data_IF_472787533791
#
_entry.id   IF_472787533791
#
_cell.length_a   1.000
_cell.length_b   1.000
_cell.length_c   1.000
_cell.angle_alpha   90.00
_cell.angle_beta   90.00
_cell.angle_gamma   90.00
#
_symmetry.space_group_name_H-M   'P 1'
#
loop_
_entity.id
_entity.type
_entity.pdbx_description
1 polymer ?
#
# COMPACT_ATOMS: atom_id res chain seq x y z
N UNK A 1 -10.43 -25.18 34.95
CA UNK A 1 -10.87 -25.26 33.32
C UNK A 1 -10.37 -23.56 32.83
N UNK A 2 -10.98 -22.28 33.52
CA UNK A 2 -10.53 -21.69 32.66
C UNK A 2 -9.11 -20.43 32.93
N UNK A 3 -8.43 -21.31 33.81
CA UNK A 3 -7.12 -21.08 33.14
C UNK A 3 -6.09 -20.88 31.67
N UNK A 4 -6.28 -22.59 31.89
CA UNK A 4 -4.97 -22.80 30.74
C UNK A 4 -6.11 -22.17 29.11
N UNK A 5 -7.18 -22.22 28.95
CA UNK A 5 -7.82 -21.44 27.57
C UNK A 5 -7.24 -20.11 27.42
N UNK A 6 -7.07 -19.20 28.70
CA UNK A 6 -6.35 -17.78 28.28
C UNK A 6 -4.82 -17.68 28.04
N UNK A 7 -4.06 -18.57 29.17
CA UNK A 7 -3.21 -18.72 28.47
C UNK A 7 -2.76 -19.82 27.42
N UNK A 8 -2.92 -20.29 26.58
CA UNK A 8 -3.60 -21.29 25.36
C UNK A 8 -3.61 -19.82 24.00
N UNK A 9 -4.84 -18.82 24.45
CA UNK A 9 -4.85 -17.75 23.63
C UNK A 9 -4.14 -16.59 23.67
N UNK A 10 -3.07 -16.22 24.54
CA UNK A 10 -2.10 -15.03 24.66
C UNK A 10 -0.90 -15.83 24.15
N UNK A 11 -0.95 -17.11 24.42
CA UNK A 11 0.31 -17.79 23.64
C UNK A 11 -0.42 -17.67 21.77
N UNK A 12 -0.60 -18.02 21.64
CA UNK A 12 -1.23 -18.22 20.12
C UNK A 12 -1.59 -16.55 19.93
N UNK A 13 -1.52 -15.17 20.00
CA UNK A 13 -1.90 -14.25 20.14
C UNK A 13 -0.23 -13.88 19.37
N UNK A 14 0.57 -14.03 20.94
CA UNK A 14 1.64 -13.76 20.64
C UNK A 14 2.65 -14.40 19.33
N UNK A 15 2.64 -15.89 19.30
CA UNK A 15 3.05 -16.60 17.76
C UNK A 15 2.83 -15.46 16.60
N UNK A 16 1.41 -15.11 16.87
CA UNK A 16 1.08 -14.19 15.77
C UNK A 16 1.45 -12.92 15.26
N UNK A 17 1.52 -12.39 16.34
CA UNK A 17 2.48 -11.07 15.91
C UNK A 17 3.70 -11.20 16.17
N UNK A 18 4.28 -12.34 16.56
CA UNK A 18 5.54 -11.92 16.43
C UNK A 18 6.09 -12.69 14.60
N UNK A 19 5.02 -13.41 14.35
CA UNK A 19 5.21 -13.99 13.15
C UNK A 19 5.19 -12.61 12.09
N UNK A 20 3.96 -11.52 12.58
CA UNK A 20 3.53 -10.60 11.56
C UNK A 20 4.90 -9.63 11.30
N UNK A 21 5.17 -9.71 12.81
CA UNK A 21 6.47 -8.47 12.36
C UNK A 21 7.72 -9.08 11.75
N UNK A 22 7.76 -10.20 11.62
CA UNK A 22 8.95 -11.50 10.88
C UNK A 22 8.85 -11.31 9.63
N UNK A 23 7.36 -11.11 9.41
CA UNK A 23 7.51 -11.11 8.05
C UNK A 23 7.28 -9.81 6.89
N UNK A 24 6.83 -8.74 7.96
CA UNK A 24 6.95 -7.45 7.38
C UNK A 24 8.68 -7.13 7.44
N UNK A 25 9.20 -7.46 8.77
CA UNK A 25 10.77 -7.01 8.52
C UNK A 25 11.50 -7.68 7.36
N UNK A 26 11.27 -8.75 7.45
CA UNK A 26 11.55 -9.55 6.26
C UNK A 26 11.36 -9.33 4.84
N UNK A 27 10.01 -8.45 4.29
CA UNK A 27 9.63 -7.93 3.46
C UNK A 27 10.11 -7.00 3.11
N UNK A 28 10.31 -6.01 3.57
CA UNK A 28 10.94 -4.55 3.79
C UNK A 28 12.52 -4.57 3.75
N UNK A 29 13.51 -5.28 3.97
CA UNK A 29 14.27 -5.79 4.01
C UNK A 29 14.87 -6.44 2.63
N UNK A 30 13.74 -7.25 2.08
CA UNK A 30 14.21 -7.46 0.60
C UNK A 30 14.00 -6.33 -0.58
N UNK A 31 12.61 -6.25 -0.66
CA UNK A 31 12.44 -4.48 -0.83
C UNK A 31 13.52 -3.69 -1.31
N UNK A 32 14.28 -3.47 0.16
CA UNK A 32 15.43 -2.47 -0.12
C UNK A 32 16.79 -3.71 -0.77
N UNK A 33 16.68 -4.81 -0.65
CA UNK A 33 18.09 -5.69 -1.28
C UNK A 33 17.80 -5.44 -2.46
N UNK A 34 16.38 -5.80 -2.95
CA UNK A 34 15.83 -6.27 -4.56
C UNK A 34 16.14 -4.98 -5.51
N UNK A 35 16.08 -4.07 -4.82
CA UNK A 35 15.96 -2.76 -5.77
C UNK A 35 17.32 -1.98 -5.50
N UNK A 36 18.53 -2.20 -4.73
CA UNK A 36 20.04 -1.49 -4.42
C UNK A 36 20.60 -1.76 -5.59
N UNK A 37 21.09 -1.22 -6.45
CA UNK A 37 22.28 -1.74 -7.73
C UNK A 37 23.45 -1.71 -7.15
N UNK A 38 23.44 -0.84 -5.86
CA UNK A 38 25.28 -0.99 -5.45
C UNK A 38 25.57 -2.23 -4.87
N UNK A 39 24.26 -2.89 -4.52
CA UNK A 39 24.63 -4.27 -3.46
C UNK A 39 25.08 -5.12 -4.89
N UNK A 40 24.43 -4.75 -5.99
CA UNK A 40 24.34 -5.85 -7.26
C UNK A 40 25.53 -5.86 -8.23
N UNK A 41 25.79 -4.30 -7.72
CA UNK A 41 28.00 -4.13 -8.66
C UNK A 41 28.72 -4.71 -8.02
N UNK A 42 28.73 -4.90 -6.08
CA UNK A 42 29.95 -5.21 -5.11
C UNK A 42 30.17 -6.71 -6.17
N UNK A 43 31.69 -6.80 -6.25
CA UNK A 43 32.44 -8.11 -6.97
C UNK A 43 31.77 -9.27 -5.81
N UNK A 44 32.06 -10.17 -6.29
CA UNK A 44 31.81 -11.67 -5.27
C UNK A 44 32.92 -12.03 -4.50
N UNK A 45 34.24 -11.37 -4.87
CA UNK A 45 35.48 -11.31 -3.81
C UNK A 45 35.22 -10.66 -2.89
N UNK A 46 34.74 -9.51 -2.75
CA UNK A 46 34.36 -8.57 -1.67
C UNK A 46 33.27 -8.26 -0.94
N UNK A 47 32.09 -9.23 -1.26
CA UNK A 47 31.58 -9.79 -0.47
C UNK A 47 31.75 -10.45 0.78
N UNK A 48 31.47 -10.44 2.22
CA UNK A 48 30.98 -10.68 3.35
C UNK A 48 30.48 -12.28 3.06
N UNK A 49 29.06 -12.59 2.29
CA UNK A 49 28.94 -14.04 1.90
C UNK A 49 29.01 -14.48 0.19
N UNK A 50 29.93 -15.42 0.20
CA UNK A 50 30.40 -15.82 -1.45
C UNK A 50 28.95 -16.14 -2.04
N UNK A 51 28.16 -15.51 -2.31
CA UNK A 51 26.91 -15.70 -2.85
C UNK A 51 26.43 -14.79 -4.13
N UNK A 52 26.21 -15.54 -5.43
CA UNK A 52 26.02 -14.92 -6.05
C UNK A 52 24.52 -14.06 -6.43
N UNK A 53 24.77 -13.01 -7.43
CA UNK A 53 23.88 -12.15 -8.09
C UNK A 53 22.38 -12.99 -8.22
N UNK A 54 22.53 -14.04 -8.84
CA UNK A 54 22.10 -15.77 -9.31
C UNK A 54 21.10 -16.30 -8.17
N UNK A 55 21.43 -16.57 -7.08
CA UNK A 55 21.41 -17.21 -5.82
C UNK A 55 20.55 -16.05 -4.93
N UNK A 56 21.05 -14.81 -5.00
CA UNK A 56 20.34 -13.84 -4.54
C UNK A 56 18.98 -13.67 -4.83
N UNK A 57 18.78 -13.32 -6.04
CA UNK A 57 17.75 -13.20 -6.87
C UNK A 57 16.43 -14.52 -6.41
N UNK A 58 17.16 -15.73 -6.35
CA UNK A 58 16.31 -16.99 -5.98
C UNK A 58 15.88 -16.91 -4.66
N UNK A 59 17.09 -16.52 -3.67
CA UNK A 59 16.28 -16.14 -2.03
C UNK A 59 15.29 -15.11 -2.29
N UNK A 60 15.75 -14.03 -2.84
CA UNK A 60 14.47 -12.91 -2.69
C UNK A 60 13.23 -13.63 -3.55
N UNK A 61 12.81 -14.16 -4.66
CA UNK A 61 11.89 -14.55 -5.43
C UNK A 61 11.21 -16.01 -4.32
N UNK A 62 12.19 -16.64 -3.47
CA UNK A 62 11.72 -17.36 -2.10
C UNK A 62 10.61 -16.72 -1.08
N UNK A 63 11.65 -15.83 -0.64
CA UNK A 63 11.13 -15.07 0.44
C UNK A 63 9.84 -14.09 -0.11
N UNK A 64 9.70 -13.68 -1.02
CA UNK A 64 8.83 -12.97 -1.48
C UNK A 64 7.42 -14.02 -1.85
N UNK A 65 7.48 -15.08 -2.15
CA UNK A 65 6.44 -16.24 -2.33
C UNK A 65 6.06 -16.30 -0.69
N UNK A 66 6.90 -17.25 0.01
CA UNK A 66 6.32 -16.91 1.57
C UNK A 66 5.63 -15.74 2.34
N UNK A 67 5.95 -14.57 1.80
CA UNK A 67 5.42 -13.38 2.67
C UNK A 67 4.32 -13.09 2.10
N UNK A 68 4.23 -13.37 0.64
CA UNK A 68 2.77 -13.29 -0.38
C UNK A 68 2.01 -14.22 -0.08
N UNK A 69 2.17 -15.57 -0.04
CA UNK A 69 1.41 -16.48 0.96
C UNK A 69 0.84 -15.99 2.24
N UNK A 70 1.55 -15.42 3.07
CA UNK A 70 1.34 -15.24 4.30
C UNK A 70 0.01 -13.80 4.37
N UNK A 71 0.72 -12.94 3.43
CA UNK A 71 -0.25 -11.33 3.49
C UNK A 71 -1.28 -11.66 2.57
N UNK A 72 -1.43 -12.94 1.62
CA UNK A 72 -2.98 -13.24 0.97
C UNK A 72 -4.19 -14.38 2.11
N UNK A 73 -3.06 -14.71 3.05
CA UNK A 73 -3.62 -15.21 3.74
C UNK A 73 -4.42 -13.99 4.64
N UNK A 74 -3.51 -13.57 5.37
CA UNK A 74 -3.68 -12.04 6.30
C UNK A 74 -5.31 -11.43 5.57
N UNK A 75 -5.07 -10.90 4.31
CA UNK A 75 -6.11 -9.97 3.88
C UNK A 75 -7.24 -11.05 3.33
N UNK A 76 -7.21 -11.82 2.87
CA UNK A 76 -8.39 -13.22 3.31
C UNK A 76 -9.33 -13.63 4.13
N UNK A 77 -8.53 -13.20 5.28
CA UNK A 77 -9.22 -13.63 6.65
C UNK A 77 -10.23 -12.62 7.17
N UNK A 78 -10.13 -11.21 6.97
CA UNK A 78 -11.21 -10.35 7.00
C UNK A 78 -12.30 -10.92 7.05
N UNK A 79 -13.26 -10.63 8.00
CA UNK A 79 -14.62 -11.10 8.03
C UNK A 79 -15.71 -10.28 7.49
N UNK A 80 -15.86 -9.98 6.18
CA UNK A 80 -16.28 -9.44 5.33
C UNK A 80 -18.27 -9.38 5.71
N UNK A 81 -19.25 -8.13 5.25
CA UNK A 81 -20.44 -8.99 4.69
C UNK A 81 -20.41 -9.31 3.63
N UNK A 82 -20.90 -10.58 3.42
CA UNK A 82 -20.82 -10.98 1.54
C UNK A 82 -21.44 -10.04 0.70
N UNK A 83 -20.46 -9.33 0.01
CA UNK A 83 -20.90 -9.03 -1.21
C UNK A 83 -20.08 -9.55 -2.56
N UNK A 84 -20.71 -9.42 -3.54
CA UNK A 84 -20.27 -10.07 -4.76
C UNK A 84 -18.83 -9.17 -5.10
N UNK A 85 -18.54 -7.36 -5.16
CA UNK A 85 -17.78 -7.07 -5.38
C UNK A 85 -16.42 -7.74 -4.60
N UNK A 86 -16.51 -8.06 -3.68
CA UNK A 86 -15.47 -8.62 -2.49
C UNK A 86 -14.80 -10.22 -3.45
N UNK A 87 -15.76 -10.95 -3.66
CA UNK A 87 -15.20 -12.23 -3.94
C UNK A 87 -14.43 -12.17 -5.27
N UNK A 88 -14.83 -10.92 -6.14
CA UNK A 88 -14.19 -10.86 -7.19
C UNK A 88 -12.57 -10.13 -7.28
N UNK A 89 -12.90 -8.75 -6.25
CA UNK A 89 -10.99 -8.07 -5.93
C UNK A 89 -10.47 -9.39 -5.08
N UNK A 90 -10.68 -9.90 -4.57
CA UNK A 90 -10.08 -11.36 -3.69
C UNK A 90 -9.59 -12.26 -4.81
N UNK A 91 -10.56 -12.91 -5.19
CA UNK A 91 -10.25 -13.95 -6.77
C UNK A 91 -9.37 -13.47 -7.44
N UNK A 92 -9.08 -12.14 -8.21
CA UNK A 92 -8.62 -11.24 -9.25
C UNK A 92 -6.85 -10.78 -8.39
N UNK A 93 -7.03 -10.44 -7.06
CA UNK A 93 -5.19 -10.37 -6.79
C UNK A 93 -4.89 -11.60 -6.43
N UNK A 94 -5.78 -12.96 -5.98
CA UNK A 94 -5.11 -13.81 -5.49
C UNK A 94 -4.19 -14.32 -7.15
N UNK A 95 -5.15 -14.87 -8.34
CA UNK A 95 -4.74 -15.21 -9.80
C UNK A 95 -3.74 -13.98 -10.34
N UNK A 96 -4.01 -12.66 -10.00
CA UNK A 96 -2.28 -11.79 -9.99
C UNK A 96 -1.34 -11.82 -9.69
N UNK A 97 -1.15 -12.72 -8.08
CA UNK A 97 -0.06 -13.20 -7.15
C UNK A 97 0.38 -14.23 -7.84
N UNK A 98 -0.43 -15.07 -8.02
CA UNK A 98 -0.22 -16.43 -8.64
C UNK A 98 0.75 -16.80 -9.68
N UNK A 99 0.19 -15.40 -10.75
CA UNK A 99 0.85 -15.13 -11.75
C UNK A 99 2.22 -14.79 -11.23
N UNK A 100 2.37 -13.64 -10.44
CA UNK A 100 3.72 -13.19 -10.21
C UNK A 100 4.56 -14.36 -9.78
N UNK A 101 4.15 -14.72 -8.91
CA UNK A 101 5.18 -15.72 -8.42
C UNK A 101 5.37 -16.52 -9.43
N UNK A 102 4.55 -17.28 -10.15
CA UNK A 102 5.43 -18.04 -11.09
C UNK A 102 6.33 -17.07 -12.20
N UNK A 103 6.02 -16.47 -12.77
CA UNK A 103 6.89 -15.29 -13.18
C UNK A 103 8.26 -15.06 -12.79
N UNK A 104 8.47 -15.17 -11.90
CA UNK A 104 9.98 -14.89 -11.19
C UNK A 104 10.78 -15.96 -11.07
N UNK A 105 9.77 -17.51 -10.54
CA UNK A 105 10.31 -18.85 -10.93
C UNK A 105 10.86 -19.19 -12.82
N UNK A 106 10.13 -18.29 -13.51
CA UNK A 106 10.31 -18.72 -15.08
C UNK A 106 11.49 -17.84 -15.35
N UNK A 107 12.09 -16.31 -14.49
CA UNK A 107 13.10 -15.77 -14.97
C UNK A 107 14.12 -16.64 -14.64
N UNK A 108 14.10 -17.05 -13.43
CA UNK A 108 15.04 -17.70 -12.74
C UNK A 108 15.51 -19.12 -13.57
N UNK A 109 14.48 -19.89 -13.70
CA UNK A 109 14.83 -21.62 -14.99
C UNK A 109 15.83 -20.82 -15.71
N UNK A 110 15.42 -19.37 -16.57
CA UNK A 110 15.81 -19.00 -18.01
C UNK A 110 17.51 -18.54 -17.99
N UNK A 111 17.25 -18.19 -16.98
CA UNK A 111 18.64 -17.40 -16.23
C UNK A 111 20.03 -18.91 -15.93
N UNK A 112 19.51 -19.91 -15.11
CA UNK A 112 20.14 -21.28 -15.04
C UNK A 112 20.54 -21.82 -15.96
N UNK A 113 19.41 -22.21 -17.42
CA UNK A 113 19.36 -23.20 -18.51
C UNK A 113 20.17 -22.32 -19.63
N UNK A 114 19.76 -21.09 -19.62
CA UNK A 114 20.32 -20.44 -21.08
C UNK A 114 21.31 -19.23 -20.98
N UNK A 115 21.47 -18.86 -19.52
CA UNK A 115 22.12 -17.95 -19.29
C UNK A 115 21.62 -16.79 -19.12
N UNK A 116 20.47 -16.73 -20.04
CA UNK A 116 19.63 -15.14 -20.43
C UNK A 116 18.50 -15.39 -20.17
N UNK A 117 17.43 -14.41 -20.00
CA UNK A 117 16.32 -14.23 -19.22
C UNK A 117 15.24 -13.11 -20.62
N UNK A 118 14.03 -13.31 -21.43
CA UNK A 118 13.78 -12.81 -22.06
C UNK A 118 12.98 -11.50 -21.45
N UNK A 119 13.31 -10.38 -21.92
CA UNK A 119 12.59 -8.59 -21.63
C UNK A 119 10.86 -8.73 -21.17
N UNK A 120 10.44 -9.40 -22.07
CA UNK A 120 8.84 -9.46 -21.93
C UNK A 120 8.17 -10.47 -20.76
N UNK A 121 8.83 -11.37 -19.89
CA UNK A 121 8.69 -11.71 -19.18
C UNK A 121 8.54 -10.93 -17.82
N UNK A 122 10.17 -10.22 -17.99
CA UNK A 122 10.31 -9.39 -16.59
C UNK A 122 9.39 -7.94 -16.98
N UNK A 123 9.17 -7.29 -18.07
CA UNK A 123 8.30 -6.41 -18.18
C UNK A 123 6.63 -6.49 -17.65
N UNK A 124 6.51 -8.04 -18.30
CA UNK A 124 4.98 -8.20 -17.90
C UNK A 124 5.02 -8.03 -16.22
N UNK A 125 5.76 -8.94 -15.11
CA UNK A 125 5.73 -8.24 -14.18
C UNK A 125 5.66 -7.21 -13.57
N UNK A 126 6.29 -6.24 -14.64
CA UNK A 126 6.46 -4.51 -14.10
C UNK A 126 4.87 -4.43 -14.26
N UNK A 127 4.34 -4.55 -15.52
CA UNK A 127 3.10 -4.16 -15.82
C UNK A 127 1.68 -4.73 -15.11
N UNK A 128 1.90 -5.81 -14.65
CA UNK A 128 0.55 -6.58 -14.15
C UNK A 128 0.77 -5.69 -12.16
N UNK A 129 1.92 -5.67 -12.08
CA UNK A 129 2.21 -4.84 -10.59
C UNK A 129 1.31 -3.71 -10.71
N UNK A 130 2.31 -2.83 -11.45
CA UNK A 130 1.79 -1.29 -11.71
C UNK A 130 0.28 -1.49 -12.14
N UNK A 131 -0.28 -1.96 -12.79
CA UNK A 131 -1.25 -1.80 -13.36
C UNK A 131 -2.48 -2.36 -12.12
N UNK A 132 -2.41 -3.54 -11.32
CA UNK A 132 -3.29 -4.05 -10.54
C UNK A 132 -3.00 -2.82 -9.45
N UNK A 133 -1.80 -2.61 -8.69
CA UNK A 133 -1.70 -1.18 -8.11
C UNK A 133 -2.85 0.12 -8.48
N UNK A 134 -2.96 0.32 -9.56
CA UNK A 134 -3.35 1.42 -10.33
C UNK A 134 -5.04 1.39 -10.11
N UNK A 135 -5.23 0.40 -9.90
CA UNK A 135 -6.61 -0.34 -10.28
C UNK A 135 -7.08 -0.70 -9.17
N UNK A 136 -6.29 -0.85 -8.09
CA UNK A 136 -6.77 -0.97 -6.22
C UNK A 136 -6.99 0.68 -5.95
N UNK A 137 -6.02 1.20 -6.07
CA UNK A 137 -6.11 2.70 -5.27
C UNK A 137 -7.43 3.25 -6.39
N UNK A 138 -7.31 3.52 -7.57
CA UNK A 138 -8.75 4.05 -7.85
C UNK A 138 -9.88 3.34 -7.12
N UNK A 139 -9.50 2.21 -7.17
CA UNK A 139 -11.01 1.76 -6.37
C UNK A 139 -11.10 2.15 -4.88
N UNK A 140 -10.08 2.65 -4.10
CA UNK A 140 -9.66 3.12 -2.81
C UNK A 140 -10.08 4.81 -3.05
N UNK A 141 -9.82 4.80 -3.69
CA UNK A 141 -10.20 6.97 -4.04
C UNK A 141 -11.60 6.84 -4.73
N UNK A 142 -12.13 6.39 -5.21
CA UNK A 142 -13.33 6.51 -5.57
C UNK A 142 -14.35 6.32 -4.33
N UNK A 143 -13.98 5.33 -3.50
CA UNK A 143 -14.55 4.81 -2.35
C UNK A 143 -14.63 6.19 -1.30
N UNK A 144 -13.01 7.10 -0.75
CA UNK A 144 -13.36 8.05 -0.34
C UNK A 144 -14.13 9.28 -0.59
N UNK A 145 -13.88 9.47 -2.01
CA UNK A 145 -14.97 10.80 -2.53
C UNK A 145 -16.28 10.23 -2.37
N UNK A 146 -16.55 9.40 -2.46
CA UNK A 146 -18.24 8.99 -2.09
C UNK A 146 -18.51 9.09 -0.80
N UNK A 147 -17.02 8.95 0.37
CA UNK A 147 -17.51 8.62 1.78
C UNK A 147 -17.92 10.31 2.20
N UNK A 148 -16.95 10.92 1.27
CA UNK A 148 -17.02 12.36 1.44
C UNK A 148 -18.02 13.98 0.68
N UNK A 149 -18.85 12.61 0.20
CA UNK A 149 -20.07 13.62 -0.63
C UNK A 149 -20.78 13.30 0.62
N UNK A 150 -21.08 12.15 1.51
CA UNK A 150 -22.19 11.88 2.19
C UNK A 150 -21.64 12.71 3.89
N UNK A 151 -20.16 12.70 3.89
CA UNK A 151 -19.96 13.07 5.49
C UNK A 151 -19.57 14.41 5.69
N UNK A 152 -18.70 14.95 4.08
CA UNK A 152 -18.28 16.15 4.21
C UNK A 152 -17.23 16.78 5.34
N UNK A 153 -16.21 15.47 5.15
CA UNK A 153 -15.29 15.78 6.51
C UNK A 153 -13.71 15.86 5.44
N UNK A 154 -13.24 16.71 5.78
CA UNK A 154 -11.69 16.76 5.21
C UNK A 154 -10.55 16.17 5.40
N UNK A 155 -10.41 15.39 6.24
CA UNK A 155 -9.33 13.90 6.63
C UNK A 155 -10.13 12.89 5.73
N UNK A 156 -11.14 12.82 5.45
CA UNK A 156 -11.75 11.91 3.95
C UNK A 156 -11.28 11.91 2.82
N UNK A 157 -11.41 13.37 2.49
CA UNK A 157 -10.97 14.36 1.32
C UNK A 157 -9.63 14.18 1.13
N UNK A 158 -9.12 14.05 2.14
CA UNK A 158 -6.96 14.45 2.08
C UNK A 158 -6.90 12.85 1.87
N UNK A 159 -7.37 11.68 2.46
CA UNK A 159 -7.27 10.51 1.97
C UNK A 159 -7.61 9.68 0.71
N UNK A 160 -8.50 10.39 0.49
CA UNK A 160 -8.95 10.46 -1.56
C UNK A 160 -8.33 11.15 -2.38
N UNK A 161 -7.49 12.55 -1.62
CA UNK A 161 -6.23 12.38 -2.60
C UNK A 161 -5.29 12.22 -2.60
N UNK A 162 -4.79 11.51 -1.47
CA UNK A 162 -3.54 11.00 -1.58
C UNK A 162 -3.62 9.68 -2.30
N UNK A 163 -4.67 8.93 -2.04
CA UNK A 163 -4.92 7.47 -3.07
C UNK A 163 -4.90 8.07 -4.68
N UNK A 164 -5.61 9.15 -4.93
CA UNK A 164 -5.51 9.60 -6.56
C UNK A 164 -4.04 9.95 -7.01
N UNK A 165 -3.35 10.52 -6.22
CA UNK A 165 -1.94 11.10 -6.66
C UNK A 165 -1.09 9.99 -6.75
N UNK A 166 -1.12 8.74 -5.72
CA UNK A 166 -0.49 7.49 -5.59
C UNK A 166 -1.24 6.86 -6.93
N UNK A 167 -2.24 6.49 -7.55
CA UNK A 167 -3.15 6.54 -8.81
C UNK A 167 -2.34 6.51 -9.85
N UNK A 168 -2.23 8.39 -10.04
CA UNK A 168 -1.08 8.31 -10.88
C UNK A 168 0.04 8.73 -11.32
N UNK A 169 0.41 8.49 -10.33
CA UNK A 169 2.19 7.75 -9.96
C UNK A 169 1.69 6.61 -10.09
N UNK A 170 1.15 5.84 -10.25
CA UNK A 170 1.09 4.41 -10.89
C UNK A 170 0.88 4.71 -12.30
N UNK A 171 -0.05 5.40 -13.04
CA UNK A 171 -0.17 5.19 -14.20
C UNK A 171 0.97 6.18 -14.57
N UNK A 172 1.75 6.71 -14.47
CA UNK A 172 2.83 7.77 -15.05
C UNK A 172 3.87 6.81 -15.23
N UNK A 173 4.41 5.62 -14.25
CA UNK A 173 5.03 5.28 -14.13
C UNK A 173 4.78 4.00 -15.03
N UNK A 174 3.54 3.30 -15.52
CA UNK A 174 3.63 2.87 -16.36
C UNK A 174 3.82 2.80 -17.86
N UNK A 175 3.72 4.17 -18.14
CA UNK A 175 3.72 4.71 -19.29
C UNK A 175 5.56 4.96 -19.45
N UNK A 176 5.60 5.47 -18.80
CA UNK A 176 7.68 5.70 -18.49
C UNK A 176 8.03 4.67 -18.70
N UNK A 177 8.16 3.31 -17.89
CA UNK A 177 8.66 2.18 -18.38
C UNK A 177 8.40 1.54 -19.50
N UNK A 178 7.15 1.86 -19.86
CA UNK A 178 6.63 1.45 -21.43
C UNK A 178 7.42 2.37 -22.92
N UNK A 179 7.79 3.29 -22.85
CA UNK A 179 8.89 4.09 -23.15
C UNK A 179 9.98 3.82 -23.30
N UNK A 180 10.63 3.66 -22.29
CA UNK A 180 11.91 2.73 -21.76
C UNK A 180 12.19 1.09 -21.94
N UNK A 181 11.14 0.35 -22.38
CA UNK A 181 10.64 -1.04 -22.11
C UNK A 181 11.33 -0.89 -23.83
N UNK A 182 11.13 0.22 -25.52
CA UNK A 182 11.56 0.16 -26.47
C UNK A 182 12.76 0.24 -27.01
N UNK A 183 13.45 0.71 -25.97
CA UNK A 183 15.21 1.16 -26.36
C UNK A 183 15.96 -0.67 -25.60
N UNK A 184 15.34 -1.18 -25.11
CA UNK A 184 15.74 -2.67 -24.56
C UNK A 184 15.87 -3.97 -25.48
N UNK A 185 16.89 -4.68 -25.85
CA UNK A 185 16.81 -5.61 -26.15
C UNK A 185 15.90 -6.73 -25.96
N UNK A 186 15.29 -7.61 -26.85
CA UNK A 186 14.24 -8.68 -26.42
C UNK A 186 15.08 -9.72 -25.41
N UNK A 187 16.27 -9.92 -25.31
CA UNK A 187 16.90 -10.67 -23.98
C UNK A 187 17.87 -10.18 -23.69
N UNK A 188 17.78 -10.14 -22.30
CA UNK A 188 18.85 -9.63 -21.61
C UNK A 188 19.82 -11.00 -20.97
N UNK A 189 21.06 -10.28 -21.45
CA UNK A 189 22.40 -11.21 -20.85
C UNK A 189 23.18 -10.47 -19.69
N UNK A 190 24.12 -11.35 -19.21
CA UNK A 190 24.82 -10.54 -17.85
C UNK A 190 25.46 -9.42 -18.55
N UNK A 191 25.61 -8.10 -18.32
CA UNK A 191 27.12 -6.78 -18.87
C UNK A 191 27.54 -6.73 -17.37
N UNK A 192 28.07 -5.96 -17.54
CA UNK A 192 29.18 -5.18 -16.17
C UNK A 192 28.60 -4.12 -16.03
N UNK A 193 29.05 -3.59 -14.53
CA UNK A 193 28.00 -2.88 -14.07
C UNK A 193 28.36 -1.32 -14.42
N UNK A 194 29.43 -1.09 -14.96
CA UNK A 194 30.39 0.14 -15.77
C UNK A 194 29.45 0.59 -17.54
N UNK A 195 28.58 -1.09 -18.22
CA UNK A 195 28.62 -1.31 -19.58
C UNK A 195 26.68 -1.23 -19.08
N UNK A 196 26.11 -1.50 -18.02
CA UNK A 196 25.23 -0.97 -17.40
C UNK A 196 24.81 0.13 -17.19
N UNK A 197 25.64 0.93 -16.41
CA UNK A 197 25.27 2.56 -16.18
C UNK A 197 25.58 3.38 -17.18
N UNK A 198 26.50 2.71 -18.12
CA UNK A 198 26.65 3.83 -19.61
C UNK A 198 25.28 3.69 -19.84
N UNK A 199 24.58 2.59 -20.36
CA UNK A 199 23.42 2.33 -21.01
C UNK A 199 21.76 3.08 -20.60
N UNK A 200 22.45 3.83 -19.70
CA UNK A 200 21.14 4.70 -19.12
C UNK A 200 21.00 5.90 -19.94
N UNK A 201 21.61 6.20 -21.51
CA UNK A 201 21.63 6.54 -22.54
C UNK A 201 20.76 6.09 -23.05
N UNK A 202 19.34 7.29 -23.19
CA UNK A 202 17.82 6.99 -23.71
C UNK A 202 18.24 7.28 -24.97
N UNK A 203 17.45 6.99 -26.08
CA UNK A 203 17.41 7.27 -27.33
C UNK A 203 16.72 8.72 -27.34
N UNK A 204 16.12 8.87 -26.47
CA UNK A 204 14.77 10.22 -27.11
C UNK A 204 14.56 10.35 -25.54
N UNK A 205 15.77 11.33 -25.05
CA UNK A 205 16.22 11.79 -23.76
C UNK A 205 14.61 13.06 -23.47
N UNK A 206 14.23 13.77 -24.42
CA UNK A 206 13.25 14.90 -24.00
C UNK A 206 11.93 14.23 -23.36
N UNK A 207 11.38 13.31 -23.93
CA UNK A 207 10.16 12.45 -23.57
C UNK A 207 10.58 12.02 -22.40
N UNK A 208 11.61 11.36 -22.05
CA UNK A 208 11.89 10.53 -21.12
C UNK A 208 12.38 11.49 -19.86
N UNK A 209 12.95 12.15 -20.11
CA UNK A 209 13.36 13.26 -18.88
C UNK A 209 11.90 13.91 -18.49
N UNK A 210 10.84 14.50 -19.28
CA UNK A 210 9.54 14.86 -19.12
C UNK A 210 8.91 13.63 -17.92
N UNK A 211 9.02 12.46 -18.56
CA UNK A 211 8.46 11.34 -17.64
C UNK A 211 8.52 10.95 -16.45
N UNK A 212 10.08 11.33 -16.49
CA UNK A 212 11.44 10.80 -15.06
C UNK A 212 10.26 12.02 -14.02
N UNK A 213 10.37 13.49 -14.35
CA UNK A 213 10.12 14.95 -13.81
C UNK A 213 8.89 14.37 -13.73
N UNK A 214 7.79 14.12 -14.24
CA UNK A 214 6.33 14.06 -13.63
C UNK A 214 6.50 13.13 -12.84
N UNK A 215 6.74 11.75 -12.91
CA UNK A 215 6.50 10.51 -11.87
C UNK A 215 7.46 10.86 -10.73
N UNK A 216 8.54 11.94 -10.91
CA UNK A 216 9.35 12.09 -9.36
C UNK A 216 8.60 13.34 -8.65
N UNK A 217 8.04 14.52 -9.29
CA UNK A 217 7.14 15.13 -9.01
C UNK A 217 5.90 14.74 -8.23
N UNK A 218 5.65 13.88 -8.94
CA UNK A 218 3.94 13.17 -8.29
C UNK A 218 4.49 12.16 -7.25
N UNK A 219 5.36 11.93 -7.12
CA UNK A 219 5.56 10.75 -5.98
C UNK A 219 6.57 11.65 -4.98
N UNK A 220 6.77 12.66 -5.17
CA UNK A 220 7.18 13.53 -4.09
C UNK A 220 5.57 14.17 -3.12
N UNK A 221 4.86 14.79 -4.24
CA UNK A 221 3.80 14.91 -3.69
C UNK A 221 3.11 13.91 -3.16
N UNK A 222 2.97 12.69 -3.21
CA UNK A 222 2.17 11.58 -2.96
C UNK A 222 2.60 11.52 -1.59
N UNK A 223 4.44 11.62 -1.63
CA UNK A 223 4.92 11.08 -0.07
C UNK A 223 4.54 12.11 1.12
N UNK A 224 4.69 13.22 0.78
CA UNK A 224 4.16 15.08 1.27
C UNK A 224 3.00 15.08 1.75
N UNK A 225 1.77 14.22 0.71
CA UNK A 225 0.72 14.55 1.68
C UNK A 225 0.07 13.11 2.27
N UNK A 226 0.56 12.07 2.34
CA UNK A 226 0.84 11.03 2.88
C UNK A 226 1.24 11.43 3.92
N UNK A 227 2.59 11.89 4.47
CA UNK A 227 2.98 12.00 5.46
C UNK A 227 2.08 13.39 6.18
N UNK A 228 1.81 14.25 5.82
CA UNK A 228 0.70 15.20 6.34
C UNK A 228 -0.56 14.20 6.94
N UNK A 229 -1.22 13.42 6.09
CA UNK A 229 -2.70 12.83 6.65
C UNK A 229 -1.75 12.44 7.63
N UNK A 230 -1.02 11.54 8.02
CA UNK A 230 -0.31 10.91 8.97
C UNK A 230 0.05 11.62 9.94
N UNK A 231 0.37 12.44 9.94
CA UNK A 231 0.49 13.50 11.21
C UNK A 231 -0.41 13.48 11.61
N UNK A 232 -1.52 14.66 11.12
CA UNK A 232 -3.14 14.57 11.14
C UNK A 232 -3.64 13.79 12.00
N UNK A 233 -3.87 12.49 11.43
CA UNK A 233 -4.13 11.31 12.15
C UNK A 233 -3.46 11.19 13.38
N UNK A 234 -2.10 11.02 13.53
CA UNK A 234 -1.78 10.09 14.58
C UNK A 234 -1.99 12.14 16.23
N UNK A 235 -1.99 13.30 15.20
CA UNK A 235 -2.03 14.27 16.29
C UNK A 235 -3.60 13.77 17.23
N UNK A 236 -4.11 13.56 16.12
CA UNK A 236 -5.59 13.11 17.22
C UNK A 236 -5.50 12.14 18.48
N UNK A 237 -4.41 11.00 17.91
CA UNK A 237 -4.09 10.21 18.89
C UNK A 237 -2.77 10.37 20.20
N UNK A 238 -2.82 11.44 20.16
CA UNK A 238 -0.97 11.47 20.78
C UNK A 238 -1.74 12.54 21.74
N UNK A 239 -2.38 12.56 22.91
CA UNK A 239 -2.46 13.31 24.00
C UNK A 239 -1.41 13.42 25.04
N UNK A 240 -0.68 14.64 25.12
CA UNK A 240 -0.10 14.83 26.30
C UNK A 240 1.83 14.46 26.33
N UNK A 241 2.46 14.36 25.11
CA UNK A 241 3.25 14.27 25.43
C UNK A 241 4.18 15.75 24.83
N UNK A 242 5.02 16.33 24.85
CA UNK A 242 6.22 17.58 24.85
C UNK A 242 5.32 17.64 23.00
N UNK A 243 4.79 18.86 22.74
CA UNK A 243 4.79 19.13 21.35
C UNK A 243 6.48 18.96 20.47
N UNK A 244 7.03 19.81 21.24
CA UNK A 244 8.21 19.39 20.32
C UNK A 244 8.50 17.88 20.00
N UNK A 245 9.07 16.91 21.04
CA UNK A 245 9.21 15.42 20.92
C UNK A 245 8.00 14.58 19.58
N UNK A 246 7.22 15.22 19.92
CA UNK A 246 6.13 14.97 18.64
C UNK A 246 6.47 15.48 17.22
N UNK A 247 6.85 16.83 16.92
CA UNK A 247 7.21 17.55 15.73
C UNK A 247 8.49 16.73 15.10
N UNK A 248 9.64 16.50 16.34
CA UNK A 248 11.10 15.83 15.72
C UNK A 248 10.76 14.46 15.23
N UNK A 249 9.59 13.56 16.50
CA UNK A 249 9.68 12.27 15.72
C UNK A 249 9.10 12.36 14.24
N UNK A 250 8.34 13.26 14.06
CA UNK A 250 7.30 13.38 12.68
C UNK A 250 7.79 14.20 11.79
N UNK A 251 9.04 14.71 12.08
CA UNK A 251 9.81 15.32 10.81
C UNK A 251 10.81 14.32 10.39
N UNK A 252 11.19 13.25 11.18
CA UNK A 252 12.15 12.44 10.53
C UNK A 252 11.73 11.52 9.31
N UNK A 253 10.59 11.27 9.33
CA UNK A 253 11.07 10.53 7.35
C UNK A 253 10.53 11.75 6.30
N UNK A 254 10.13 12.95 6.68
CA UNK A 254 10.78 14.14 6.15
C UNK A 254 11.90 14.36 5.81
N UNK A 255 12.96 14.20 6.62
CA UNK A 255 14.32 14.37 6.62
C UNK A 255 15.09 13.69 6.06
N UNK A 256 14.89 12.10 5.93
CA UNK A 256 14.87 10.98 5.39
C UNK A 256 14.78 11.38 4.11
N UNK A 257 13.34 11.40 3.63
CA UNK A 257 13.02 11.39 2.51
C UNK A 257 13.59 12.64 1.75
N UNK A 258 14.01 14.05 1.87
CA UNK A 258 14.19 15.31 0.97
C UNK A 258 15.92 15.05 0.35
N UNK A 259 16.22 14.33 0.95
CA UNK A 259 18.09 14.07 0.16
C UNK A 259 17.98 13.32 -1.25
N UNK A 260 17.17 12.55 -1.14
CA UNK A 260 16.70 11.75 -2.88
C UNK A 260 16.25 13.14 -3.74
N UNK A 261 15.49 14.15 -3.28
CA UNK A 261 14.94 15.02 -4.01
C UNK A 261 15.51 16.15 -3.70
N UNK A 262 16.65 16.68 -3.38
CA UNK A 262 17.74 17.65 -3.27
C UNK A 262 18.71 17.88 -5.03
N UNK A 263 18.52 16.28 -5.90
CA UNK A 263 19.04 16.12 -6.56
C UNK A 263 18.25 16.40 -8.35
N UNK A 264 16.76 16.23 -7.66
CA UNK A 264 15.82 17.09 -8.28
C UNK A 264 15.44 18.57 -8.21
N UNK A 265 15.66 19.23 -7.07
CA UNK A 265 15.44 20.92 -6.74
C UNK A 265 16.67 20.76 -7.76
N UNK A 266 17.73 20.63 -7.97
CA UNK A 266 19.25 20.73 -8.56
C UNK A 266 18.97 21.36 -9.78
N UNK A 267 17.57 20.17 -10.36
CA UNK A 267 17.43 20.81 -11.73
C UNK A 267 16.48 22.24 -11.62
N UNK A 268 15.27 22.79 -10.67
CA UNK A 268 14.83 23.53 -10.67
C UNK A 268 15.69 24.93 -10.39
N UNK A 269 16.50 24.56 -9.47
CA UNK A 269 17.38 25.58 -9.75
C UNK A 269 18.48 25.79 -10.47
N UNK A 270 18.44 26.94 -11.30
CA UNK A 270 19.57 27.19 -12.83
C UNK A 270 20.52 27.60 -11.74
N UNK A 271 21.23 26.99 -10.20
CA UNK A 271 22.25 28.13 -9.72
C UNK A 271 22.84 26.68 -9.45
N UNK A 272 24.48 26.35 -9.44
CA UNK A 272 25.59 25.36 -8.82
C UNK A 272 25.26 25.42 -7.39
N UNK A 273 24.65 24.63 -6.73
CA UNK A 273 24.54 24.08 -5.40
C UNK A 273 25.41 22.85 -5.34
N UNK A 274 26.87 23.42 -5.07
CA UNK A 274 27.56 22.50 -4.75
C UNK A 274 27.10 21.63 -3.78
N UNK A 275 26.97 20.29 -3.92
CA UNK A 275 26.47 19.27 -3.39
C UNK A 275 26.93 19.11 -1.92
N UNK A 276 26.03 19.38 -0.80
CA UNK A 276 26.49 19.02 0.54
C UNK A 276 26.46 17.49 0.85
N UNK A 277 26.10 16.76 -0.26
CA UNK A 277 26.04 15.42 0.21
C UNK A 277 27.30 14.91 -0.85
N UNK A 278 27.80 15.53 -1.91
CA UNK A 278 29.33 15.20 -2.64
C UNK A 278 30.55 15.82 -2.11
N UNK A 279 30.17 16.46 -1.17
CA UNK A 279 31.67 17.52 -0.37
C UNK A 279 31.71 16.94 0.68
N UNK A 280 30.63 15.45 1.32
CA UNK A 280 31.37 14.69 1.80
C UNK A 280 32.19 14.07 1.81
N UNK A 281 33.51 14.25 1.64
CA UNK A 281 34.76 13.37 1.55
C UNK A 281 34.46 12.16 2.50
N UNK A 282 33.38 11.24 2.76
CA UNK A 282 33.55 10.42 3.85
C UNK A 282 34.28 9.45 3.00
N UNK A 283 36.04 9.35 3.72
CA UNK A 283 36.90 8.09 3.76
C UNK A 283 36.00 6.48 1.94
N UNK A 284 36.67 6.36 1.23
CA UNK A 284 36.41 5.93 0.29
C UNK A 284 36.57 4.21 0.88
N UNK A 285 35.69 3.91 2.68
CA UNK A 285 35.98 2.62 3.39
C UNK A 285 34.18 2.61 2.09
N UNK A 286 34.75 1.47 1.07
CA UNK A 286 33.38 0.57 0.61
C UNK A 286 32.10 0.44 1.26
N UNK A 287 32.70 -0.55 2.58
CA UNK A 287 31.63 -0.35 3.09
C UNK A 287 30.71 0.59 3.71
N UNK A 288 31.58 1.29 4.42
CA UNK A 288 30.78 2.80 4.90
C UNK A 288 30.45 3.96 4.29
N UNK A 289 31.13 4.19 2.95
CA UNK A 289 29.58 5.28 2.00
C UNK A 289 28.50 3.87 1.72
N UNK A 290 28.86 3.02 0.99
CA UNK A 290 27.78 1.88 0.58
C UNK A 290 26.20 2.15 1.55
N UNK A 291 26.95 1.43 2.78
CA UNK A 291 25.89 1.28 3.56
C UNK A 291 24.91 2.98 4.21
N UNK A 292 25.63 3.61 4.34
CA UNK A 292 25.23 5.04 4.12
C UNK A 292 24.57 5.13 2.98
N UNK A 293 24.54 5.06 2.09
CA UNK A 293 24.05 5.65 0.71
C UNK A 293 22.45 4.03 0.04
N UNK A 294 23.01 3.07 1.41
CA UNK A 294 21.54 2.15 1.12
C UNK A 294 20.58 2.94 2.07
N UNK A 295 21.64 3.00 3.27
CA UNK A 295 20.01 3.93 4.27
C UNK A 295 19.66 4.85 3.83
N UNK A 296 19.92 5.57 2.88
CA UNK A 296 19.44 7.14 2.55
C UNK A 296 18.48 6.75 1.02
N UNK A 297 18.89 5.38 0.43
CA UNK A 297 18.21 5.14 -0.97
C UNK A 297 16.72 3.99 0.09
N UNK A 298 16.96 4.21 1.07
CA UNK A 298 15.63 3.23 1.85
C UNK A 298 14.50 4.35 2.63
N UNK A 299 14.88 5.81 1.40
CA UNK A 299 13.55 6.36 2.10
C UNK A 299 12.35 6.35 2.77
N UNK A 300 11.92 5.67 1.15
CA UNK A 300 10.48 5.60 0.64
C UNK A 300 10.02 4.14 1.79
N UNK A 301 11.12 3.21 1.87
CA UNK A 301 10.57 2.17 2.89
C UNK A 301 10.38 2.63 4.30
N UNK A 302 11.46 3.63 4.67
CA UNK A 302 11.04 4.11 5.79
C UNK A 302 10.18 5.03 6.46
N UNK A 303 9.59 5.42 5.10
CA UNK A 303 8.75 6.48 5.19
C UNK A 303 7.16 5.74 5.44
N UNK A 304 7.44 4.39 4.50
CA UNK A 304 6.23 3.35 4.53
C UNK A 304 5.54 2.44 5.84
N UNK A 305 7.15 2.36 6.46
CA UNK A 305 7.01 1.99 7.49
C UNK A 305 5.99 3.06 8.51
N UNK A 306 6.60 4.40 8.54
CA UNK A 306 5.90 5.53 9.35
C UNK A 306 4.50 5.68 8.77
N UNK A 307 4.34 6.03 7.87
CA UNK A 307 2.74 6.05 7.51
C UNK A 307 1.55 4.61 7.88
N UNK A 308 1.95 3.30 7.72
CA UNK A 308 1.15 2.31 8.49
C UNK A 308 1.76 2.15 9.67
N UNK A 309 2.47 2.84 10.81
CA UNK A 309 2.50 2.34 12.15
C UNK A 309 1.54 3.57 12.21
N UNK A 310 1.19 4.40 12.11
CA UNK A 310 -0.06 5.05 12.10
C UNK A 310 -1.74 4.13 12.63
N UNK A 311 -1.67 3.57 11.07
CA UNK A 311 -2.85 2.49 11.41
C UNK A 311 -2.83 1.55 12.70
N UNK A 312 -1.45 0.75 12.60
CA UNK A 312 -1.13 0.19 14.13
C UNK A 312 -1.50 0.43 15.27
N UNK A 313 -0.60 1.54 15.60
CA UNK A 313 -0.88 2.30 16.56
C UNK A 313 -2.58 2.83 17.17
N UNK A 314 -3.39 2.77 15.98
CA UNK A 314 -4.92 2.90 16.25
C UNK A 314 -5.16 1.37 16.90
N UNK A 315 -4.91 0.62 15.96
CA UNK A 315 -5.51 -0.78 16.34
C UNK A 315 -4.67 -1.09 17.60
N UNK A 316 -3.68 -0.68 17.72
CA UNK A 316 -3.42 -1.14 19.42
C UNK A 316 -4.46 -0.65 20.71
N UNK A 317 -4.73 0.33 19.99
CA UNK A 317 -6.12 1.08 21.03
C UNK A 317 -7.39 0.14 20.78
N UNK A 318 -7.79 -0.49 19.58
CA UNK A 318 -9.21 -0.48 19.53
C UNK A 318 -9.06 -2.73 20.49
N UNK A 319 -8.55 -2.30 21.46
CA UNK A 319 -8.67 -3.86 21.80
C UNK A 319 -9.77 -4.68 21.90
N UNK A 320 -11.23 -4.08 22.43
CA UNK A 320 -11.89 -5.01 22.57
C UNK A 320 -12.56 -5.24 20.68
N UNK A 321 -12.33 -4.55 19.50
CA UNK A 321 -13.15 -5.09 18.51
C UNK A 321 -12.33 -5.45 17.75
N UNK A 322 -11.92 -7.10 17.82
CA UNK A 322 -11.39 -7.94 16.94
C UNK A 322 -11.16 -7.60 15.49
N UNK A 323 -12.31 -8.01 15.19
CA UNK A 323 -12.45 -7.46 13.57
C UNK A 323 -12.13 -6.46 12.93
N UNK A 324 -12.28 -5.22 13.27
CA UNK A 324 -11.64 -3.99 13.02
C UNK A 324 -10.46 -3.49 13.59
N UNK A 325 -9.93 -3.72 14.46
CA UNK A 325 -8.14 -3.99 14.80
C UNK A 325 -7.44 -4.91 13.56
N UNK A 326 -8.25 -6.33 13.34
CA UNK A 326 -7.64 -7.17 11.96
C UNK A 326 -7.58 -6.01 11.02
N UNK A 327 -8.67 -5.35 10.84
CA UNK A 327 -8.63 -4.63 9.43
C UNK A 327 -7.99 -3.29 9.22
N UNK A 328 -7.52 -2.98 10.47
CA UNK A 328 -6.40 -1.85 10.58
C UNK A 328 -5.36 -2.70 9.94
N UNK A 329 -5.01 -3.57 11.04
CA UNK A 329 -3.42 -4.27 10.70
C UNK A 329 -3.10 -4.37 8.89
N UNK A 330 -4.30 -4.76 8.82
CA UNK A 330 -4.37 -5.28 7.16
C UNK A 330 -4.07 -4.01 6.23
N UNK A 331 -4.23 -2.53 6.26
CA UNK A 331 -4.31 -1.45 6.19
C UNK A 331 -3.39 -0.50 6.49
N UNK A 332 -2.76 -0.94 7.82
CA UNK A 332 -0.86 -0.62 7.80
C UNK A 332 0.32 -1.43 7.31
N UNK A 333 0.00 -2.56 7.39
CA UNK A 333 0.78 -3.01 6.28
C UNK A 333 0.71 -3.40 5.18
N UNK A 334 -0.40 -3.40 4.51
CA UNK A 334 -0.74 -2.32 2.97
C UNK A 334 -0.16 -1.44 2.55
N UNK A 335 -0.19 -0.09 3.72
CA UNK A 335 0.82 1.04 3.43
C UNK A 335 2.06 0.69 3.57
N UNK A 336 2.67 0.41 4.65
CA UNK A 336 3.76 -0.06 4.42
C UNK A 336 4.88 -0.61 2.89
N UNK A 337 3.86 -1.76 2.86
CA UNK A 337 4.39 -2.50 1.63
C UNK A 337 4.29 -1.50 -0.22
N UNK A 338 3.61 -0.83 0.48
CA UNK A 338 2.93 -0.30 -1.11
C UNK A 338 3.87 0.97 -1.05
N UNK A 339 4.53 1.90 0.10
CA UNK A 339 5.27 2.84 -0.05
C UNK A 339 6.54 1.98 -0.48
N UNK A 340 7.16 1.04 0.10
CA UNK A 340 8.34 0.39 0.08
C UNK A 340 8.49 -0.22 -1.23
N UNK A 341 7.85 -0.48 -1.89
CA UNK A 341 7.74 -1.22 -3.20
C UNK A 341 7.51 -0.49 -4.73
N UNK A 342 7.12 1.14 -4.34
CA UNK A 342 6.68 1.98 -5.54
C UNK A 342 7.85 2.39 -6.06
N UNK A 343 9.08 2.00 -5.94
CA UNK A 343 10.32 2.93 -6.51
C UNK A 343 10.71 1.59 -7.53
N UNK A 344 10.22 2.31 -8.93
CA UNK A 344 10.81 2.31 -10.19
C UNK A 344 11.88 2.54 -10.98
N UNK A 345 12.97 3.15 -10.10
CA UNK A 345 14.30 3.47 -10.32
C UNK A 345 15.32 2.39 -10.90
N UNK A 346 15.03 1.60 -10.21
CA UNK A 346 16.03 0.45 -10.43
C UNK A 346 15.34 -0.76 -11.54
N UNK A 347 14.10 -0.38 -12.06
CA UNK A 347 13.84 -1.31 -12.95
C UNK A 347 13.54 -0.66 -14.73
N UNK A 348 13.93 0.19 -14.81
CA UNK A 348 14.78 1.19 -15.85
C UNK A 348 15.96 0.52 -16.23
N UNK A 349 16.78 -0.41 -15.61
CA UNK A 349 18.01 -0.72 -15.63
C UNK A 349 18.04 -2.48 -16.07
N UNK A 350 18.44 -2.66 -17.01
CA UNK A 350 17.64 -4.22 -17.78
C UNK A 350 18.98 -4.88 -17.23
N UNK A 351 18.65 -5.24 -15.91
CA UNK A 351 19.95 -6.00 -15.20
C UNK A 351 19.93 -7.38 -15.43
N UNK A 352 20.90 -8.17 -15.16
CA UNK A 352 21.45 -9.48 -14.86
C UNK A 352 21.35 -10.16 -13.68
N UNK A 353 20.73 -10.77 -12.83
CA UNK A 353 19.24 -10.73 -13.02
C UNK A 353 19.10 -9.62 -12.68
N UNK A 354 17.09 -9.76 -13.38
CA UNK A 354 16.54 -8.52 -12.90
C UNK A 354 16.18 -7.99 -11.78
N UNK A 355 17.35 -6.75 -11.69
CA UNK A 355 16.80 -5.59 -10.10
C UNK A 355 15.56 -5.10 -10.06
N UNK A 356 15.10 -4.89 -8.76
CA UNK A 356 13.52 -4.56 -8.55
C UNK A 356 12.26 -5.68 -9.06
N UNK A 357 12.42 -6.43 -9.95
CA UNK A 357 11.33 -7.45 -9.82
C UNK A 357 10.54 -7.57 -8.87
N UNK A 358 11.66 -8.86 -7.89
CA UNK A 358 10.65 -8.75 -6.28
C UNK A 358 10.08 -7.96 -5.83
N UNK A 359 10.61 -6.44 -5.48
CA UNK A 359 10.78 -5.72 -4.90
C UNK A 359 8.93 -4.60 -5.71
N UNK A 360 8.83 -4.95 -6.79
CA UNK A 360 7.66 -4.13 -7.40
C UNK A 360 6.42 -4.72 -7.55
N UNK A 361 6.76 -6.36 -7.23
CA UNK A 361 5.78 -7.69 -7.08
C UNK A 361 4.81 -7.36 -5.75
N UNK A 362 4.84 -6.67 -4.91
CA UNK A 362 4.60 -6.59 -3.93
C UNK A 362 3.28 -5.51 -4.05
N UNK A 363 3.53 -4.52 -4.88
CA UNK A 363 2.95 -3.14 -4.61
C UNK A 363 1.30 -3.83 -5.44
N UNK A 364 0.86 -4.54 -5.69
CA UNK A 364 -0.51 -4.97 -6.87
C UNK A 364 -0.91 -5.17 -5.12
N UNK A 365 -0.09 -6.30 -4.07
CA UNK A 365 -0.83 -6.75 -3.02
C UNK A 365 -1.04 -5.92 -1.89
N UNK A 366 -0.50 -5.14 -1.76
CA UNK A 366 -0.01 -3.81 -0.94
C UNK A 366 -1.38 -2.95 -1.10
N UNK A 367 -1.59 -2.29 -2.97
CA UNK A 367 -2.71 -1.37 -2.68
C UNK A 367 -4.09 -2.39 -2.50
N UNK A 368 -4.14 -3.26 -2.75
CA UNK A 368 -5.32 -4.47 -2.28
C UNK A 368 -5.57 -4.57 -1.09
N UNK A 369 -5.15 -4.79 -0.25
CA UNK A 369 -4.72 -4.68 1.89
C UNK A 369 -5.18 -3.22 2.08
N UNK A 370 -4.84 -2.01 1.45
CA UNK A 370 -4.66 -0.47 1.77
C UNK A 370 -6.71 -0.81 1.46
N UNK A 371 -7.33 -1.01 0.27
CA UNK A 371 -8.23 -1.26 0.08
C UNK A 371 -9.47 -2.22 0.77
N UNK A 372 -8.71 -3.26 0.95
CA UNK A 372 -9.51 -4.24 1.67
C UNK A 372 -10.02 -3.90 3.03
N UNK A 373 -8.77 -3.43 3.75
CA UNK A 373 -8.52 -3.00 5.36
C UNK A 373 -9.49 -1.70 5.46
N UNK A 374 -9.78 -0.79 4.74
CA UNK A 374 -10.45 0.29 5.07
C UNK A 374 -11.64 0.43 4.70
N UNK A 375 -12.16 -0.76 3.90
CA UNK A 375 -13.48 -0.65 3.52
C UNK A 375 -14.00 -1.68 4.80
N UNK A 376 -13.09 -2.85 4.91
CA UNK A 376 -13.64 -3.65 6.26
C UNK A 376 -13.80 -2.86 7.23
N UNK A 377 -12.93 -1.87 7.55
CA UNK A 377 -12.71 -0.80 8.72
C UNK A 377 -14.15 0.04 8.85
N UNK A 378 -14.43 0.60 7.92
CA UNK A 378 -15.61 1.67 7.45
C UNK A 378 -16.63 0.03 7.77
N UNK A 379 -17.23 -0.81 7.17
CA UNK A 379 -18.17 -2.03 7.19
C UNK A 379 -18.23 -1.99 8.52
N UNK A 380 -17.60 -2.56 8.97
CA UNK A 380 -17.60 -3.20 10.60
C UNK A 380 -18.24 -1.58 11.41
N UNK A 381 -17.48 -0.74 10.79
CA UNK A 381 -17.59 0.34 12.56
C UNK A 381 -19.14 0.91 11.73
N UNK A 382 -19.39 0.61 10.57
CA UNK A 382 -21.10 1.07 10.29
C UNK A 382 -21.97 0.09 10.94
N UNK A 383 -21.75 -1.35 11.02
CA UNK A 383 -22.52 -1.89 11.14
C UNK A 383 -23.01 -2.12 12.66
N UNK A 384 -21.58 -2.01 13.39
CA UNK A 384 -22.15 -1.90 15.12
C UNK A 384 -22.77 -1.15 15.68
N UNK A 385 -23.60 -1.22 16.60
CA UNK A 385 -24.63 -0.14 17.03
C UNK A 385 -23.87 -0.14 18.23
N UNK A 386 -23.25 -0.82 19.36
CA UNK A 386 -22.53 -0.33 20.34
C UNK A 386 -21.22 0.24 20.05
N UNK A 387 -20.53 0.33 19.59
CA UNK A 387 -19.13 1.00 18.83
C UNK A 387 -19.80 2.48 18.57
N UNK A 388 -20.90 2.48 17.62
CA UNK A 388 -21.83 4.03 17.04
C UNK A 388 -21.83 4.78 18.62
N UNK A 389 -22.29 3.86 19.33
CA UNK A 389 -23.07 5.08 20.42
C UNK A 389 -21.55 5.10 20.98
N UNK A 390 -20.28 4.02 21.23
CA UNK A 390 -18.84 4.49 21.94
C UNK A 390 -18.12 5.59 21.33
N UNK A 391 -18.26 5.38 19.93
CA UNK A 391 -17.80 6.64 18.78
C UNK A 391 -18.42 8.08 19.02
N UNK A 392 -19.84 7.75 19.39
CA UNK A 392 -20.66 8.87 19.69
C UNK A 392 -20.36 9.72 21.18
N UNK A 393 -20.46 8.77 22.10
CA UNK A 393 -20.86 8.83 23.53
C UNK A 393 -19.25 9.12 24.10
N UNK A 394 -18.80 7.55 24.37
CA UNK A 394 -17.40 7.45 24.88
C UNK A 394 -15.57 7.74 24.41
N UNK A 395 -15.68 8.10 22.95
CA UNK A 395 -14.35 8.18 22.30
C UNK A 395 -14.01 9.93 22.04
N UNK A 396 -13.29 10.40 23.06
CA UNK A 396 -12.72 11.67 22.58
C UNK A 396 -12.26 12.10 21.52
N UNK A 397 -12.32 12.93 20.73
CA UNK A 397 -12.51 13.47 19.92
C UNK A 397 -11.25 13.21 18.85
N UNK A 398 -10.18 11.88 19.13
CA UNK A 398 -9.34 11.03 18.70
C UNK A 398 -10.03 10.32 17.52
N UNK A 399 -10.78 10.11 17.20
CA UNK A 399 -10.92 8.95 16.18
C UNK A 399 -12.55 9.52 15.12
N UNK A 400 -11.88 10.50 14.58
CA UNK A 400 -12.45 11.96 13.55
C UNK A 400 -12.79 11.23 11.92
N UNK A 401 -11.42 10.79 11.85
CA UNK A 401 -11.71 9.46 10.49
C UNK A 401 -12.37 8.61 10.49
N UNK A 402 -12.53 7.78 11.23
CA UNK A 402 -13.07 6.34 10.81
C UNK A 402 -14.65 6.57 11.92
N UNK A 403 -14.86 7.59 12.78
CA UNK A 403 -16.71 7.97 12.45
C UNK A 403 -16.89 8.50 11.59
N UNK A 404 -16.38 9.55 10.70
CA UNK A 404 -17.01 10.11 9.64
C UNK A 404 -17.14 9.06 8.74
N UNK A 405 -16.15 7.87 8.46
CA UNK A 405 -16.01 7.10 7.02
C UNK A 405 -17.36 5.84 7.48
N UNK A 406 -17.12 5.77 9.12
CA UNK A 406 -18.65 5.33 9.23
C UNK A 406 -19.63 5.46 9.33
N UNK A 407 -19.96 6.47 9.62
CA UNK A 407 -21.13 7.06 9.35
C UNK A 407 -21.84 7.53 7.94
N UNK A 408 -20.69 7.79 6.90
CA UNK A 408 -20.85 7.63 5.54
C UNK A 408 -21.18 6.34 5.17
N UNK A 409 -20.65 5.07 5.49
CA UNK A 409 -20.88 4.10 4.82
C UNK A 409 -21.98 3.88 5.36
N UNK A 410 -22.93 4.22 6.44
CA UNK A 410 -23.95 3.35 6.83
C UNK A 410 -25.02 4.55 6.05
N UNK A 411 -25.06 5.71 5.65
CA UNK A 411 -26.34 6.60 4.82
C UNK A 411 -25.75 5.62 3.18
N UNK A 412 -24.81 5.23 2.92
CA UNK A 412 -24.60 4.52 1.87
C UNK A 412 -25.69 3.05 1.46
N UNK A 413 -25.16 2.32 2.69
CA UNK A 413 -25.82 1.01 2.93
C UNK A 413 -27.29 1.25 2.71
N UNK A 414 -27.96 2.53 3.60
CA UNK A 414 -29.01 2.53 3.83
C UNK A 414 -29.76 3.22 2.84
N UNK A 415 -29.15 4.01 1.91
CA UNK A 415 -29.84 4.64 0.28
C UNK A 415 -29.64 3.17 -0.53
N UNK A 416 -28.74 2.42 -0.19
CA UNK A 416 -29.28 1.50 -1.51
C UNK A 416 -30.08 0.01 -0.68
N UNK A 417 -30.25 0.01 0.36
CA UNK A 417 -31.20 -0.69 0.76
C UNK A 417 -32.90 -0.44 0.56
N UNK A 418 -32.70 0.96 0.52
CA UNK A 418 -34.07 1.81 0.48
C UNK A 418 -34.62 1.28 -1.24
N UNK A 419 -33.16 1.90 -1.97
CA UNK A 419 -33.49 1.74 -3.41
C UNK A 419 -33.88 0.14 -4.04
N UNK A 420 -32.95 -1.18 -3.39
CA UNK A 420 -33.69 -2.28 -3.26
C UNK A 420 -34.72 -2.54 -3.29
N UNK A 421 -35.30 -2.45 -1.86
CA UNK A 421 -36.94 -1.92 -1.80
C UNK A 421 -37.88 -1.53 -2.99
N UNK A 422 -37.38 -0.38 -3.33
CA UNK A 422 -38.36 0.45 -4.05
C UNK A 422 -38.50 -0.71 -5.81
N UNK A 423 -36.83 -0.57 -5.98
CA UNK A 423 -37.37 -1.86 -7.48
C UNK A 423 -37.72 -2.80 -6.89
N UNK A 424 -37.63 -3.60 -5.83
CA UNK A 424 -39.16 -4.95 -5.60
C UNK A 424 -40.27 -4.12 -5.19
N UNK A 425 -40.42 -3.19 -4.69
CA UNK A 425 -41.85 -2.48 -4.49
C UNK A 425 -42.53 -2.26 -5.85
N UNK A 426 -41.78 -1.55 -6.60
CA UNK A 426 -41.96 -1.11 -8.18
C UNK A 426 -42.72 -2.24 -9.00
N UNK A 427 -41.66 -3.92 -8.78
CA UNK A 427 -41.83 -4.46 -9.35
C UNK A 427 -43.57 -5.73 -9.41
N UNK A 428 -43.35 -5.72 -7.50
CA UNK A 428 -44.22 -6.25 -7.07
C UNK A 428 -45.84 -5.29 -7.37
N UNK A 429 -45.63 -3.89 -7.42
CA UNK A 429 -46.95 -2.55 -7.56
C UNK A 429 -47.13 -2.85 -9.28
N UNK A 430 -46.47 -3.45 -10.44
CA UNK A 430 -46.46 -3.31 -11.36
C UNK A 430 -47.39 -5.06 -11.65
N UNK A 431 -47.42 -5.93 -10.86
CA UNK A 431 -48.09 -6.87 -10.95
C UNK A 431 -49.63 -6.89 -10.15
N UNK A 432 -49.87 -6.15 -9.12
CA UNK A 432 -50.68 -5.51 -8.42
C UNK A 432 -51.35 -4.73 -8.37
N UNK A 433 -51.25 -3.62 -9.67
CA UNK A 433 -52.03 -2.02 -9.70
C UNK A 433 -52.08 -1.62 -8.60
N UNK A 434 -50.93 -1.16 -7.78
CA UNK A 434 -50.71 -0.27 -6.60
C UNK A 434 -50.23 1.00 -6.76
N UNK A 435 -50.57 1.97 -5.80
CA UNK A 435 -49.67 3.67 -6.47
C UNK A 435 -48.23 3.58 -6.02
N UNK A 436 -47.67 4.24 -6.53
CA UNK A 436 -46.13 4.43 -6.70
C UNK A 436 -46.02 5.06 -5.38
N UNK A 437 -44.89 4.40 -4.53
CA UNK A 437 -44.89 4.91 -3.10
C UNK A 437 -42.91 5.61 -3.71
N UNK A 438 -42.99 6.99 -3.12
CA UNK A 438 -41.51 7.56 -3.70
C UNK A 438 -41.00 7.32 -2.56
N UNK A 439 -39.75 7.61 -2.91
CA UNK A 439 -38.49 7.83 -2.03
C UNK A 439 -38.28 7.70 -0.80
N UNK A 440 -38.71 9.01 -0.54
CA UNK A 440 -39.14 9.24 0.89
C UNK A 440 -40.00 8.76 1.63
N UNK A 441 -41.55 8.17 1.50
CA UNK A 441 -42.31 7.53 2.45
C UNK A 441 -41.87 5.36 2.21
N UNK A 442 -40.62 5.22 1.48
CA UNK A 442 -39.98 3.88 1.66
C UNK A 442 -39.32 4.10 2.61
N UNK A 443 -38.14 5.39 2.43
CA UNK A 443 -37.20 5.81 3.48
C UNK A 443 -37.76 5.80 5.02
N UNK A 444 -38.99 6.09 5.21
CA UNK A 444 -39.79 6.52 6.49
C UNK A 444 -40.41 5.03 7.36
N UNK A 445 -40.93 4.53 6.14
CA UNK A 445 -41.45 2.70 6.37
C UNK A 445 -40.36 2.00 6.98
N UNK A 446 -38.96 1.89 6.10
CA UNK A 446 -38.23 1.54 6.74
C UNK A 446 -37.45 1.48 8.28
N UNK A 447 -37.53 3.36 7.96
CA UNK A 447 -36.86 3.54 9.49
C UNK A 447 -37.69 3.21 10.63
N UNK A 448 -39.20 3.22 10.19
CA UNK A 448 -40.37 2.76 11.36
C UNK A 448 -40.06 1.33 11.69
N UNK A 449 -39.66 0.62 10.79
CA UNK A 449 -39.86 -0.83 10.45
C UNK A 449 -38.50 -1.37 11.34
N UNK A 450 -37.47 -0.62 11.37
CA UNK A 450 -36.51 -1.12 12.35
C UNK A 450 -36.33 -0.60 13.66
N UNK A 451 -37.41 0.62 14.09
CA UNK A 451 -37.54 1.27 14.99
C UNK A 451 -38.61 0.27 15.98
N UNK A 452 -39.23 -0.30 15.39
CA UNK A 452 -40.27 -1.12 16.09
C UNK A 452 -39.53 -2.98 16.11
N UNK A 453 -38.86 -3.32 15.66
CA UNK A 453 -37.76 -4.06 15.46
C UNK A 453 -36.73 -4.17 16.36
N UNK A 454 -36.17 -2.69 16.94
CA UNK A 454 -35.63 -2.30 18.12
C UNK A 454 -36.30 -2.07 19.27
N UNK A 455 -37.16 -1.87 19.36
CA UNK A 455 -38.30 -1.88 20.52
C UNK A 455 -38.40 -2.85 20.98
N UNK A 456 -38.92 -3.84 20.10
CA UNK A 456 -38.94 -5.31 20.60
C UNK A 456 -38.02 -6.38 21.02
N UNK A 457 -36.72 -5.89 20.75
CA UNK A 457 -35.58 -6.81 20.63
C UNK A 457 -35.24 -6.21 21.99
N UNK A 458 -35.72 -5.29 22.75
CA UNK A 458 -35.77 -4.52 24.64
C UNK A 458 -36.47 -4.46 25.19
N UNK A 459 -37.62 -5.56 24.51
CA UNK A 459 -38.66 -6.09 26.01
C UNK A 459 -38.49 -7.47 26.04
N UNK A 460 -37.73 -8.19 25.24
CA UNK A 460 -37.11 -9.40 25.22
C UNK A 460 -35.56 -9.41 25.96
#
# INVERSE_FOLDING_TARGET
MGTSNKQYGNLRSFRFDVLLFLACFSGILVIILASNLDLFCIPKQSRVFSISNVELFLIYSVIFTIINIFLLKLSSSLKYPRSRLRKITLVTILMIQLVLMSMLFIIYGQIKISSLYYSAVFYTIIYLSLASSAAFLAISAIQFLRWFSKGRNYLVITYGLVMLVLCTNSVIGVVYISVNSLSHSETIKYKSCSVMMGMLGNPNPEVTNILVNLYDITSFFSFVMAWLVTVLMLKEYTKHRNKLVYWIIFALPLIFFLPRYEIALYYFSNHQVDNILTSISLSRDIYGYQTLNTLLNSNLQVGGAFFGMAFLVIAAKLTSEREQRKSLIVTGIGIMFLFASKDISSLIISSYPPLGAVSIAFMGIASYMVYAGIYNTAAHAARDKKLRRDLRVNIENNIKLLRSIASSQDQLEMEKNVKEIMTLSTHLQKEDEQPDLTQNEIRDIVNNVILELKKKQKKS
#
